data_IF_951661600067
#
_entry.id   IF_951661600067
#
_cell.length_a   1.000
_cell.length_b   1.000
_cell.length_c   1.000
_cell.angle_alpha   90.00
_cell.angle_beta   90.00
_cell.angle_gamma   90.00
#
_symmetry.space_group_name_H-M   'P 1'
#
loop_
_entity.id
_entity.type
_entity.pdbx_description
1 polymer ?
#
# COMPACT_ATOMS: atom_id res chain seq x y z
N UNK A 1 14.65 3.45 10.68
CA UNK A 1 13.65 2.75 11.28
C UNK A 1 12.63 3.21 12.11
N UNK A 2 13.10 3.88 13.47
CA UNK A 2 12.62 4.46 15.04
C UNK A 2 10.93 5.31 13.74
N UNK A 3 11.15 5.77 12.93
CA UNK A 3 10.31 6.72 12.08
C UNK A 3 9.08 5.83 11.56
N UNK A 4 9.67 4.91 10.91
CA UNK A 4 8.95 3.93 10.18
C UNK A 4 7.96 3.35 11.21
N UNK A 5 8.45 2.62 12.32
CA UNK A 5 7.47 2.16 13.81
C UNK A 5 6.79 2.59 13.85
N UNK A 6 6.95 4.18 14.52
CA UNK A 6 6.50 4.70 15.21
C UNK A 6 5.28 5.26 13.75
N UNK A 7 5.65 5.54 12.57
CA UNK A 7 4.39 5.86 11.71
C UNK A 7 3.61 4.86 11.37
N UNK A 8 3.86 3.51 11.15
CA UNK A 8 2.97 2.41 11.24
C UNK A 8 2.29 2.07 12.24
N UNK A 9 2.72 2.28 13.86
CA UNK A 9 1.86 2.52 15.01
C UNK A 9 0.37 3.81 14.71
N UNK A 10 1.17 4.56 14.10
CA UNK A 10 -0.46 5.71 14.23
C UNK A 10 -1.07 5.13 12.84
N UNK A 11 -0.54 4.57 11.76
CA UNK A 11 -1.29 4.22 10.76
C UNK A 11 -2.55 2.81 11.47
N UNK A 12 -1.70 2.37 12.02
CA UNK A 12 -2.70 0.96 12.22
C UNK A 12 -3.65 1.25 13.08
N UNK A 13 -3.42 2.33 14.09
CA UNK A 13 -4.47 3.29 15.25
C UNK A 13 -5.47 4.58 14.38
N UNK A 14 -4.82 4.88 13.15
CA UNK A 14 -5.65 5.44 12.67
C UNK A 14 -7.38 5.15 12.35
N UNK A 15 -7.89 5.79 11.53
CA UNK A 15 -9.51 5.81 10.48
C UNK A 15 -8.83 4.99 9.39
N UNK A 16 -7.94 4.76 8.99
CA UNK A 16 -7.51 3.79 7.88
C UNK A 16 -7.39 2.62 8.47
N UNK A 17 -6.51 2.70 9.48
CA UNK A 17 -6.09 1.26 9.91
C UNK A 17 -7.29 0.32 10.53
N UNK A 18 -8.13 0.82 10.59
CA UNK A 18 -9.71 0.32 11.08
C UNK A 18 -9.79 -0.67 10.39
N UNK A 19 -9.31 -1.25 8.74
CA UNK A 19 -9.51 -2.06 8.39
C UNK A 19 -8.43 -3.42 8.26
N UNK A 20 -7.69 -3.15 9.55
CA UNK A 20 -6.53 -4.38 9.93
C UNK A 20 -7.19 -4.64 11.46
N UNK A 21 -7.84 -4.10 11.70
CA UNK A 21 -8.57 -4.11 13.42
C UNK A 21 -10.27 -4.65 13.85
N UNK A 22 -10.11 -5.82 12.68
CA UNK A 22 -11.51 -6.77 12.93
C UNK A 22 -11.83 -7.62 13.76
N UNK A 23 -12.49 -7.98 14.71
CA UNK A 23 -12.51 -8.91 15.56
C UNK A 23 -13.78 -10.25 14.81
N UNK A 24 -14.23 -9.71 13.95
CA UNK A 24 -15.19 -11.21 13.01
C UNK A 24 -14.41 -11.05 11.69
N UNK A 25 -15.82 -12.18 11.14
CA UNK A 25 -15.08 -12.43 10.22
C UNK A 25 -15.18 -11.54 9.19
N UNK A 26 -14.94 -11.10 8.08
CA UNK A 26 -14.76 -10.46 6.88
C UNK A 26 -15.50 -11.07 6.22
N UNK A 27 -16.46 -10.21 5.22
CA UNK A 27 -17.12 -10.44 3.89
C UNK A 27 -16.26 -10.39 2.95
N UNK A 28 -16.55 -11.48 2.14
CA UNK A 28 -16.08 -11.95 0.90
C UNK A 28 -15.83 -10.64 -0.31
N UNK A 29 -14.68 -10.82 -0.57
CA UNK A 29 -14.19 -9.52 -1.20
C UNK A 29 -13.30 -8.66 -0.61
N UNK A 30 -12.89 -8.56 0.76
CA UNK A 30 -12.75 -7.95 1.72
C UNK A 30 -11.25 -7.49 1.57
N UNK A 31 -10.30 -8.58 1.29
CA UNK A 31 -9.02 -8.54 0.62
C UNK A 31 -9.23 -9.09 -0.87
N UNK A 32 -8.91 -8.09 -1.67
CA UNK A 32 -8.46 -8.14 -2.79
C UNK A 32 -6.97 -8.85 -3.57
N UNK A 33 -6.62 -9.59 -3.75
CA UNK A 33 -5.12 -9.80 -4.09
C UNK A 33 -4.64 -9.26 -5.26
N UNK A 34 -3.28 -8.94 -5.60
CA UNK A 34 -2.83 -8.73 -6.98
C UNK A 34 -1.24 -9.13 -6.72
N UNK A 35 -1.40 -10.55 -7.82
CA UNK A 35 -0.32 -11.61 -8.09
C UNK A 35 0.31 -11.00 -9.15
N UNK A 36 1.86 -10.70 -8.98
CA UNK A 36 2.72 -10.48 -10.18
C UNK A 36 3.03 -12.16 -10.49
N UNK A 37 3.77 -11.73 -11.42
CA UNK A 37 4.79 -13.49 -12.19
C UNK A 37 5.20 -12.97 -10.92
N UNK A 38 6.11 -12.57 -10.67
CA UNK A 38 7.67 -12.56 -9.58
C UNK A 38 6.81 -13.40 -7.83
N UNK A 39 6.94 -14.38 -7.59
CA UNK A 39 6.83 -14.87 -6.31
C UNK A 39 7.34 -14.39 -4.79
N UNK A 40 8.33 -13.18 -5.43
CA UNK A 40 8.63 -12.70 -4.65
C UNK A 40 8.13 -11.01 -3.66
N UNK A 41 6.99 -10.83 -4.74
CA UNK A 41 6.11 -9.82 -4.93
C UNK A 41 4.73 -9.75 -4.51
N UNK A 42 3.91 -9.53 -3.88
CA UNK A 42 3.23 -9.44 -3.21
C UNK A 42 2.11 -8.00 -3.37
N UNK A 43 0.68 -7.72 -3.76
CA UNK A 43 0.38 -6.59 -3.28
C UNK A 43 -1.29 -6.83 -2.90
N UNK A 44 -1.88 -6.43 -2.36
CA UNK A 44 -3.41 -6.69 -1.50
C UNK A 44 -4.04 -5.24 -1.57
N UNK A 45 -5.07 -5.24 -1.79
CA UNK A 45 -6.20 -4.13 -1.41
C UNK A 45 -7.26 -4.61 -0.25
N UNK A 46 -7.61 -3.50 0.65
CA UNK A 46 -8.02 -4.17 2.24
C UNK A 46 -9.48 -3.09 2.08
N UNK A 47 -10.49 -3.92 1.57
CA UNK A 47 -12.03 -3.06 1.50
C UNK A 47 -12.17 -1.65 1.43
N UNK A 48 -11.51 -1.86 0.12
CA UNK A 48 -11.52 -1.33 -0.76
C UNK A 48 -10.84 0.57 -0.42
N UNK A 49 -9.76 0.40 0.80
CA UNK A 49 -9.60 1.60 1.23
C UNK A 49 -8.04 1.67 1.28
N UNK A 50 -7.42 0.64 1.36
CA UNK A 50 -5.86 0.42 1.89
C UNK A 50 -5.27 -0.52 0.68
N UNK A 51 -4.08 0.21 0.21
CA UNK A 51 -3.48 -0.55 -1.09
C UNK A 51 -2.05 -1.05 -0.62
N UNK A 52 -1.48 -2.09 -0.30
CA UNK A 52 -0.18 -2.29 0.12
C UNK A 52 0.24 -3.53 -0.54
N UNK A 53 1.21 -2.90 -1.33
CA UNK A 53 2.65 -3.66 -2.28
C UNK A 53 3.69 -3.84 -1.69
N UNK A 54 4.22 -4.82 -2.13
CA UNK A 54 5.69 -5.80 -1.57
C UNK A 54 6.52 -6.19 -2.40
N UNK A 55 7.22 -5.64 -2.47
CA UNK A 55 8.64 -6.47 -3.17
C UNK A 55 9.87 -6.80 -2.00
N UNK A 56 9.52 -8.00 -1.97
CA UNK A 56 10.37 -8.53 -0.90
C UNK A 56 12.15 -9.54 -1.68
N UNK A 57 11.81 -9.05 -2.95
CA UNK A 57 13.11 -9.57 -3.95
C UNK A 57 14.68 -8.51 -3.79
N UNK A 58 16.00 -9.27 -3.82
CA UNK A 58 16.96 -8.51 -3.83
C UNK A 58 17.12 -7.60 -5.03
N UNK A 59 15.79 -7.35 -6.09
CA UNK A 59 15.98 -7.39 -7.49
C UNK A 59 14.69 -6.40 -7.54
N UNK A 60 14.98 -4.92 -8.24
CA UNK A 60 14.07 -4.04 -8.53
C UNK A 60 12.53 -4.52 -9.78
N UNK A 61 11.49 -4.90 -9.35
CA UNK A 61 10.47 -5.20 -10.08
C UNK A 61 9.30 -4.14 -10.03
N UNK A 62 8.30 -4.17 -11.21
CA UNK A 62 7.00 -3.76 -10.97
C UNK A 62 5.63 -4.68 -10.85
N UNK A 63 4.67 -3.43 -10.31
CA UNK A 63 2.85 -3.98 -10.47
C UNK A 63 2.92 -3.67 -11.72
N UNK A 64 2.03 -4.37 -12.67
CA UNK A 64 2.02 -3.78 -14.08
C UNK A 64 0.00 -4.34 -14.02
N UNK A 65 -0.49 -2.59 -14.33
CA UNK A 65 -1.88 -2.64 -13.83
C UNK A 65 -2.59 -3.06 -12.76
N UNK A 66 -2.54 -2.20 -11.39
CA UNK A 66 -3.02 -1.99 -10.15
C UNK A 66 -4.22 -1.05 -10.27
N UNK A 67 -5.72 -2.12 -10.49
CA UNK A 67 -7.15 -1.57 -10.42
C UNK A 67 -7.33 -1.42 -9.05
N UNK A 68 -7.40 -0.07 -8.59
CA UNK A 68 -8.02 0.54 -7.62
C UNK A 68 -9.62 1.26 -8.18
N UNK A 69 -10.15 1.21 -6.99
CA UNK A 69 -11.65 1.82 -7.42
C UNK A 69 -11.68 3.42 -7.00
N UNK A 70 -12.34 3.94 -7.47
CA UNK A 70 -12.57 5.42 -8.17
C UNK A 70 -12.60 6.60 -6.29
N UNK A 71 -11.23 7.31 -6.13
CA UNK A 71 -11.61 8.02 -5.29
C UNK A 71 -9.84 8.21 -5.35
N UNK A 72 -9.71 9.54 -4.01
CA UNK A 72 -8.48 9.95 -3.91
C UNK A 72 -7.62 9.21 -3.07
N UNK A 73 -6.81 8.25 -3.25
CA UNK A 73 -5.53 7.67 -2.84
C UNK A 73 -4.38 8.48 -2.86
N UNK A 74 -3.90 7.98 -1.85
CA UNK A 74 -2.73 9.10 -1.32
C UNK A 74 -1.15 7.84 -0.51
N UNK A 75 -0.17 8.21 -1.14
CA UNK A 75 0.89 7.64 -0.91
C UNK A 75 1.19 7.61 0.68
N UNK A 76 1.16 6.93 1.86
CA UNK A 76 1.52 7.56 3.18
C UNK A 76 2.66 6.54 3.55
N UNK A 77 3.19 5.33 3.38
CA UNK A 77 3.71 4.94 3.45
C UNK A 77 4.82 4.08 2.65
N UNK A 78 6.49 4.03 3.13
CA UNK A 78 7.52 3.63 1.95
C UNK A 78 8.31 2.93 3.31
N UNK A 79 9.71 1.92 3.24
CA UNK A 79 9.73 1.41 3.57
C UNK A 79 11.06 2.19 4.98
N UNK A 80 11.36 3.69 4.58
CA UNK A 80 12.05 5.07 5.02
C UNK A 80 11.16 5.19 6.19
N UNK A 81 10.04 5.56 5.23
CA UNK A 81 8.67 6.44 6.43
C UNK A 81 7.32 6.31 6.26
N UNK A 82 6.30 6.03 7.75
CA UNK A 82 5.16 6.41 7.33
C UNK A 82 4.15 7.62 7.88
N UNK A 83 3.83 8.03 7.21
CA UNK A 83 2.97 9.52 7.48
C UNK A 83 1.46 9.54 6.63
N UNK A 84 0.75 9.50 7.20
CA UNK A 84 -0.55 10.01 6.98
C UNK A 84 -1.26 11.17 6.06
N UNK A 85 0.04 12.23 6.05
CA UNK A 85 -0.59 13.23 5.69
C UNK A 85 0.59 13.35 3.95
N UNK A 86 1.00 11.99 3.97
CA UNK A 86 1.56 11.43 2.67
C UNK A 86 3.01 11.67 2.94
N UNK A 87 3.54 10.74 2.32
CA UNK A 87 5.33 10.45 1.91
C UNK A 87 5.89 11.67 1.17
N UNK A 88 6.85 12.26 1.22
CA UNK A 88 7.29 13.01 -0.07
C UNK A 88 8.73 11.91 -0.56
N UNK A 89 7.83 11.48 -1.87
CA UNK A 89 9.01 10.87 -2.52
C UNK A 89 9.03 11.51 -3.68
N UNK A 90 10.15 12.03 -4.62
CA UNK A 90 10.79 12.30 -6.04
C UNK A 90 10.91 11.53 -6.85
N UNK A 91 10.24 10.16 -6.87
CA UNK A 91 9.91 9.12 -7.94
C UNK A 91 9.11 8.44 -7.83
N UNK A 92 7.87 8.37 -6.91
CA UNK A 92 6.82 7.68 -6.80
C UNK A 92 5.53 8.81 -7.11
N UNK A 93 4.91 7.92 -7.47
CA UNK A 93 3.26 8.06 -7.23
C UNK A 93 2.64 8.87 -6.14
N UNK A 94 2.40 9.99 -5.94
CA UNK A 94 2.05 9.98 -4.20
C UNK A 94 0.71 10.12 -4.33
N UNK A 95 -0.11 10.66 -5.46
CA UNK A 95 -1.81 11.06 -5.62
C UNK A 95 -2.13 10.17 -6.36
N UNK A 96 -3.45 9.58 -6.60
CA UNK A 96 -3.86 8.78 -7.66
C UNK A 96 -5.33 8.74 -7.20
N UNK A 97 -6.15 8.79 -8.42
CA UNK A 97 -7.76 9.14 -8.58
C UNK A 97 -8.33 7.85 -8.82
N UNK A 98 -7.63 6.77 -9.74
CA UNK A 98 -8.20 5.46 -10.03
C UNK A 98 -7.55 5.16 -10.71
N UNK A 99 -7.09 2.98 -10.03
CA UNK A 99 -5.41 2.91 -11.01
C UNK A 99 -4.44 3.15 -11.13
N UNK A 100 -3.60 2.54 -10.94
CA UNK A 100 -1.82 2.57 -11.30
C UNK A 100 -1.58 1.59 -12.34
N UNK A 101 -1.38 2.74 -13.43
CA UNK A 101 -1.35 1.85 -14.66
C UNK A 101 0.35 0.97 -14.61
N UNK A 102 1.48 1.10 -14.12
CA UNK A 102 2.92 1.01 -13.34
C UNK A 102 2.65 1.01 -12.21
N UNK A 103 3.84 0.56 -11.19
CA UNK A 103 4.40 0.99 -9.79
C UNK A 103 5.84 -0.15 -9.96
N UNK A 104 6.50 0.85 -10.07
CA UNK A 104 8.37 0.69 -9.80
C UNK A 104 8.67 0.87 -8.91
N UNK A 105 8.94 -1.07 -8.17
CA UNK A 105 9.21 -0.61 -6.64
C UNK A 105 10.50 -1.02 -6.88
N UNK A 106 11.51 -0.66 -5.36
CA UNK A 106 12.84 -0.89 -5.72
C UNK A 106 13.08 -2.13 -5.08
N UNK A 107 14.31 -2.71 -4.58
CA UNK A 107 14.44 -4.11 -3.96
C UNK A 107 14.31 -4.07 -2.35
N UNK A 108 13.40 -4.79 -1.67
CA UNK A 108 12.97 -4.75 -0.34
C UNK A 108 12.49 -3.95 -0.20
N UNK A 109 11.55 -3.67 -0.69
CA UNK A 109 10.57 -2.37 -0.60
C UNK A 109 9.01 -2.35 -0.02
N UNK A 110 8.53 -1.62 0.28
CA UNK A 110 7.72 -1.90 0.70
C UNK A 110 6.54 0.03 0.49
N UNK A 111 5.57 -0.13 0.04
CA UNK A 111 4.43 1.07 -0.34
C UNK A 111 2.80 0.99 0.03
N UNK A 112 2.43 2.32 0.69
CA UNK A 112 1.21 1.88 1.14
C UNK A 112 0.35 2.76 1.33
N UNK A 113 -0.84 2.56 0.00
CA UNK A 113 -1.69 3.57 -0.41
C UNK A 113 -3.39 3.55 0.68
N UNK A 114 -3.61 5.27 1.15
CA UNK A 114 -4.79 4.91 1.43
C UNK A 114 -5.73 6.17 0.83
N UNK A 115 -6.94 5.73 0.87
CA UNK A 115 -7.82 5.99 0.33
C UNK A 115 -8.95 7.28 0.81
N UNK A 116 -8.80 8.82 0.99
CA UNK A 116 -9.42 9.51 1.63
C UNK A 116 -11.29 9.06 1.37
#
# INVERSE_FOLDING_TARGET
>A
MYAFWQGLGKLRNSDYGKVFRVSEAVPEGYYTWILPKNESMLGYLVNEKVLVLINASEKANSFDSVKLPAGKWRLVGTTEEVNLKGVKSSNKTTKVKQGLNKVDMEPTSLYIWVKD
#
